data_IF_188640226818
#
_entry.id   IF_188640226818
#
_cell.length_a   1.000
_cell.length_b   1.000
_cell.length_c   1.000
_cell.angle_alpha   90.00
_cell.angle_beta   90.00
_cell.angle_gamma   90.00
#
_symmetry.space_group_name_H-M   'P 1'
#
loop_
_entity.id
_entity.type
_entity.pdbx_description
1 polymer ?
#
# COMPACT_ATOMS: atom_id res chain seq x y z
N UNK A 1 5.39 -45.76 -46.17
CA UNK A 1 5.31 -47.29 -44.97
C UNK A 1 6.70 -47.56 -44.92
N UNK A 2 7.05 -48.40 -43.96
CA UNK A 2 6.71 -48.10 -42.77
C UNK A 2 7.62 -47.31 -41.98
N UNK A 3 7.74 -46.82 -40.50
CA UNK A 3 7.08 -47.64 -39.58
C UNK A 3 5.84 -46.14 -38.73
N UNK A 4 5.34 -45.78 -37.70
CA UNK A 4 6.08 -46.10 -36.37
C UNK A 4 6.91 -45.39 -35.83
N UNK A 5 6.81 -44.86 -34.27
CA UNK A 5 6.50 -45.20 -33.14
C UNK A 5 5.28 -43.80 -32.52
N UNK A 6 3.97 -44.24 -31.54
CA UNK A 6 3.54 -43.41 -30.89
C UNK A 6 3.90 -44.34 -29.74
N UNK A 7 4.12 -43.45 -28.58
CA UNK A 7 3.74 -44.20 -26.92
C UNK A 7 3.05 -42.91 -26.09
N UNK A 8 2.28 -43.33 -25.46
CA UNK A 8 1.89 -42.53 -24.06
C UNK A 8 2.68 -43.26 -23.26
N UNK A 9 2.67 -42.39 -22.34
CA UNK A 9 3.76 -42.64 -20.37
C UNK A 9 2.48 -42.87 -19.70
N UNK A 10 2.39 -44.05 -19.17
CA UNK A 10 1.22 -44.26 -17.77
C UNK A 10 0.97 -43.39 -16.48
N UNK A 11 -0.04 -43.14 -16.17
CA UNK A 11 -0.33 -42.35 -15.11
C UNK A 11 0.53 -43.64 -13.78
N UNK A 12 0.88 -42.71 -12.48
CA UNK A 12 1.17 -43.91 -11.45
C UNK A 12 0.19 -43.34 -10.23
N UNK A 13 -0.49 -44.63 -10.23
CA UNK A 13 -1.05 -44.30 -8.36
C UNK A 13 -0.56 -45.47 -7.35
N UNK A 14 -0.06 -44.08 -6.90
CA UNK A 14 0.43 -44.51 -5.50
C UNK A 14 -0.25 -45.01 -4.08
N UNK A 15 -0.73 -45.56 -3.73
CA UNK A 15 -1.20 -45.96 -2.31
C UNK A 15 -0.97 -45.11 -1.19
N UNK A 16 -2.32 -44.75 -0.99
CA UNK A 16 -2.88 -44.19 0.64
C UNK A 16 -2.00 -44.58 2.03
N UNK A 17 -1.59 -43.92 2.68
CA UNK A 17 -1.70 -43.74 4.08
C UNK A 17 -2.86 -42.55 4.95
N UNK A 18 -3.12 -43.38 5.63
CA UNK A 18 -4.37 -42.55 6.79
C UNK A 18 -3.68 -42.25 8.26
N UNK A 19 -3.54 -40.41 8.48
CA UNK A 19 -3.28 -39.88 9.45
C UNK A 19 -4.56 -39.34 10.15
N UNK A 20 -5.63 -40.03 10.80
CA UNK A 20 -6.71 -39.24 11.32
C UNK A 20 -6.19 -39.23 12.86
N UNK A 21 -5.77 -37.70 13.25
CA UNK A 21 -5.51 -37.23 14.61
C UNK A 21 -6.46 -36.28 14.66
N UNK A 22 -7.38 -36.66 16.01
CA UNK A 22 -8.60 -35.81 16.37
C UNK A 22 -8.14 -34.94 17.51
N UNK A 23 -8.07 -33.41 17.04
CA UNK A 23 -7.49 -32.21 18.14
C UNK A 23 -9.08 -31.81 18.76
N UNK A 24 -9.93 -32.41 19.04
CA UNK A 24 -11.36 -32.40 19.37
C UNK A 24 -11.27 -32.11 20.69
N UNK A 25 -11.08 -30.37 21.44
CA UNK A 25 -10.83 -30.21 22.93
C UNK A 25 -11.80 -30.04 23.72
N UNK A 26 -12.57 -31.35 23.90
CA UNK A 26 -13.53 -31.56 24.97
C UNK A 26 -13.32 -31.83 26.53
N UNK A 27 -13.68 -30.31 27.14
CA UNK A 27 -13.93 -30.08 28.15
C UNK A 27 -14.34 -31.49 28.87
N UNK A 28 -13.97 -31.52 30.01
CA UNK A 28 -14.55 -32.65 31.05
C UNK A 28 -16.37 -32.06 31.31
N UNK A 29 -16.66 -32.92 31.64
CA UNK A 29 -18.27 -33.07 32.04
C UNK A 29 -18.71 -32.55 33.82
N UNK A 30 -18.87 -31.77 34.10
CA UNK A 30 -18.82 -30.80 35.36
C UNK A 30 -18.40 -29.18 35.37
N UNK A 31 -17.27 -29.01 34.43
CA UNK A 31 -17.45 -27.41 34.32
C UNK A 31 -18.07 -26.44 33.41
N UNK A 32 -19.34 -26.01 34.27
CA UNK A 32 -20.28 -25.01 33.79
C UNK A 32 -19.40 -23.77 33.82
N UNK A 33 -19.28 -23.07 32.39
CA UNK A 33 -19.26 -21.89 32.49
C UNK A 33 -20.02 -20.42 32.86
N UNK A 34 -19.24 -20.26 34.45
CA UNK A 34 -19.61 -19.06 34.90
C UNK A 34 -19.97 -17.87 34.26
N UNK A 35 -21.01 -17.70 33.56
CA UNK A 35 -21.21 -16.37 32.87
C UNK A 35 -21.12 -14.99 34.31
N UNK A 36 -20.60 -14.38 34.28
CA UNK A 36 -20.14 -12.48 34.93
C UNK A 36 -21.60 -12.14 34.67
N UNK A 37 -22.46 -11.41 35.55
CA UNK A 37 -23.18 -10.28 34.49
C UNK A 37 -23.14 -9.05 34.12
N UNK A 38 -23.20 -8.15 34.11
CA UNK A 38 -23.54 -6.94 34.04
C UNK A 38 -22.48 -5.67 34.39
N UNK A 39 -22.01 -4.96 33.28
CA UNK A 39 -21.99 -4.00 33.77
C UNK A 39 -22.92 -3.21 32.29
N UNK A 40 -23.96 -2.59 32.65
CA UNK A 40 -24.19 -1.28 31.04
C UNK A 40 -23.31 -0.14 31.79
N UNK A 41 -24.04 1.01 30.83
CA UNK A 41 -22.88 2.69 30.72
C UNK A 41 -21.34 2.26 30.37
N UNK A 42 -20.70 2.58 29.28
CA UNK A 42 -21.02 3.84 28.89
C UNK A 42 -21.45 4.00 27.73
N UNK A 43 -22.75 4.87 27.16
CA UNK A 43 -22.57 4.54 25.95
C UNK A 43 -23.42 5.97 25.62
N UNK A 44 -21.92 7.36 25.87
CA UNK A 44 -22.35 8.54 25.98
C UNK A 44 -22.22 9.32 24.05
N UNK A 45 -22.82 9.88 24.12
CA UNK A 45 -23.33 10.64 22.81
C UNK A 45 -21.69 11.57 22.10
N UNK A 46 -21.72 11.32 21.02
CA UNK A 46 -20.68 11.48 19.83
C UNK A 46 -20.27 11.77 18.43
N UNK A 47 -21.66 11.33 17.61
CA UNK A 47 -21.61 10.84 16.28
C UNK A 47 -22.35 11.98 15.22
N UNK A 48 -23.53 12.38 15.99
CA UNK A 48 -24.31 13.15 15.39
C UNK A 48 -23.44 14.82 14.55
N UNK A 49 -22.69 14.13 13.32
CA UNK A 49 -21.72 15.48 12.92
C UNK A 49 -21.48 15.20 11.61
N UNK A 50 -22.47 15.82 10.32
CA UNK A 50 -22.68 15.44 9.39
C UNK A 50 -21.72 15.58 8.51
N UNK A 51 -21.37 15.16 7.41
CA UNK A 51 -20.45 15.03 6.17
C UNK A 51 -20.88 14.11 5.47
N UNK A 52 -22.52 14.43 4.94
CA UNK A 52 -22.35 14.21 3.47
C UNK A 52 -21.97 15.07 2.11
N UNK A 53 -20.56 15.27 2.78
CA UNK A 53 -19.53 15.92 1.56
C UNK A 53 -20.47 15.14 0.11
N UNK A 54 -21.12 16.17 -0.59
CA UNK A 54 -21.66 15.91 -1.95
C UNK A 54 -20.29 16.29 -2.73
N UNK A 55 -19.68 14.95 -3.26
CA UNK A 55 -18.55 15.30 -4.31
C UNK A 55 -18.55 16.13 -5.41
N UNK A 56 -19.11 17.32 -5.29
CA UNK A 56 -18.52 18.28 -6.48
C UNK A 56 -17.42 17.90 -6.58
N UNK A 57 -17.30 17.67 -8.30
CA UNK A 57 -16.27 16.83 -9.30
C UNK A 57 -15.14 18.35 -9.42
N UNK A 58 -14.11 18.40 -8.52
CA UNK A 58 -13.10 19.67 -8.33
C UNK A 58 -12.65 19.58 -10.13
N UNK A 59 -12.93 20.83 -10.77
CA UNK A 59 -12.69 21.32 -12.20
C UNK A 59 -12.31 20.28 -12.87
N UNK A 60 -13.10 20.27 -14.37
CA UNK A 60 -12.79 19.25 -15.47
C UNK A 60 -11.02 19.04 -15.71
N UNK A 61 -10.86 18.14 -15.14
CA UNK A 61 -9.09 18.03 -15.35
C UNK A 61 -9.17 17.78 -16.63
N UNK A 62 -8.24 18.54 -17.64
CA UNK A 62 -8.45 18.02 -19.33
C UNK A 62 -7.96 16.65 -19.27
N UNK A 63 -8.49 16.02 -20.33
CA UNK A 63 -8.01 14.65 -20.39
C UNK A 63 -6.52 14.12 -20.84
N UNK A 64 -5.75 13.94 -20.59
CA UNK A 64 -4.27 13.61 -20.71
C UNK A 64 -4.21 12.65 -21.29
N UNK A 65 -3.93 12.57 -22.99
CA UNK A 65 -3.81 11.65 -23.52
C UNK A 65 -3.09 10.59 -23.66
N UNK A 66 -1.85 10.92 -22.58
CA UNK A 66 -1.04 9.64 -22.58
C UNK A 66 -1.40 8.66 -21.48
N UNK A 67 -2.73 9.63 -21.01
CA UNK A 67 -3.45 8.35 -19.90
C UNK A 67 -4.27 7.53 -20.50
N UNK A 68 -4.48 7.31 -21.65
CA UNK A 68 -5.97 6.45 -21.88
C UNK A 68 -5.32 5.64 -22.92
N UNK A 69 -4.19 5.64 -23.34
CA UNK A 69 -3.50 4.41 -24.14
C UNK A 69 -3.11 3.07 -22.85
N UNK A 70 -3.04 2.10 -22.53
CA UNK A 70 -2.31 1.20 -21.56
C UNK A 70 -1.24 1.29 -21.76
N UNK A 71 -0.28 1.44 -20.33
CA UNK A 71 1.43 1.52 -20.45
C UNK A 71 2.11 0.16 -21.16
N UNK A 72 1.27 -0.94 -20.47
CA UNK A 72 2.02 -2.10 -21.30
C UNK A 72 1.74 -2.63 -22.31
N UNK A 73 0.97 -1.92 -23.00
CA UNK A 73 0.61 -2.53 -24.64
C UNK A 73 2.17 -1.23 -25.19
N UNK A 74 1.94 -0.37 -24.89
CA UNK A 74 2.97 0.41 -25.52
C UNK A 74 4.52 -0.52 -24.93
N UNK A 75 4.81 -0.58 -23.96
CA UNK A 75 5.94 -1.30 -23.63
C UNK A 75 5.97 -2.94 -24.03
N UNK A 76 4.85 -3.48 -24.36
CA UNK A 76 5.04 -4.78 -25.26
C UNK A 76 5.28 -4.16 -26.66
N UNK A 77 4.51 -3.50 -27.23
CA UNK A 77 4.79 -3.07 -28.62
C UNK A 77 6.41 -2.37 -28.88
N UNK A 78 6.89 -2.22 -27.70
CA UNK A 78 8.10 -1.51 -28.21
C UNK A 78 9.44 -2.86 -28.02
N UNK A 79 9.17 -4.00 -27.23
CA UNK A 79 9.49 -5.34 -27.17
C UNK A 79 9.52 -5.93 -28.23
N UNK A 80 8.74 -5.84 -29.08
CA UNK A 80 8.31 -6.48 -30.19
C UNK A 80 8.96 -5.73 -31.38
N UNK A 81 8.82 -4.45 -31.83
CA UNK A 81 10.09 -4.14 -32.53
C UNK A 81 11.69 -3.89 -32.11
N UNK A 82 11.81 -4.04 -30.88
CA UNK A 82 13.23 -4.17 -30.61
C UNK A 82 13.59 -6.10 -30.53
N UNK A 83 12.93 -6.53 -30.94
CA UNK A 83 13.26 -7.62 -31.09
C UNK A 83 13.07 -7.79 -32.33
N UNK A 84 12.47 -7.46 -33.38
CA UNK A 84 12.49 -7.37 -35.49
C UNK A 84 10.96 -8.38 -35.23
N UNK A 85 9.97 -8.05 -34.25
CA UNK A 85 8.89 -8.61 -34.24
C UNK A 85 7.85 -8.06 -35.12
N UNK A 86 7.36 -8.18 -36.08
CA UNK A 86 5.94 -7.23 -37.12
C UNK A 86 4.91 -7.10 -36.08
N UNK A 87 4.22 -6.50 -35.28
CA UNK A 87 2.67 -6.05 -34.81
C UNK A 87 1.16 -5.75 -36.00
N UNK A 88 0.39 -6.75 -35.81
CA UNK A 88 -0.97 -6.67 -36.40
C UNK A 88 -1.93 -6.56 -35.24
N UNK A 89 -2.94 -5.52 -35.77
CA UNK A 89 -4.19 -5.66 -34.88
C UNK A 89 -5.20 -6.32 -35.83
N UNK A 90 -6.00 -7.13 -35.01
CA UNK A 90 -7.14 -7.71 -35.40
C UNK A 90 -8.39 -6.87 -35.16
N UNK A 91 -8.63 -5.63 -35.16
CA UNK A 91 -9.78 -4.62 -35.12
C UNK A 91 -9.90 -3.52 -35.58
N UNK A 92 -8.12 -2.81 -35.99
CA UNK A 92 -7.78 -2.01 -36.59
C UNK A 92 -7.33 -2.50 -37.87
N UNK A 93 -6.87 -1.57 -38.90
CA UNK A 93 -6.19 -1.74 -40.39
C UNK A 93 -4.87 -1.34 -40.03
N UNK A 94 -4.12 -2.51 -39.22
CA UNK A 94 -2.38 -1.99 -39.35
C UNK A 94 -1.97 -3.05 -38.67
N UNK A 95 -1.19 -3.55 -40.09
CA UNK A 95 -0.27 -4.55 -40.14
C UNK A 95 0.84 -4.47 -40.32
N UNK A 96 1.98 -4.71 -39.47
CA UNK A 96 3.49 -4.30 -39.55
C UNK A 96 4.33 -5.49 -39.81
N UNK A 97 3.68 -6.48 -40.59
CA UNK A 97 4.61 -8.03 -40.72
C UNK A 97 4.53 -8.19 -42.42
N UNK A 98 4.05 -6.68 -42.94
CA UNK A 98 4.02 -6.57 -44.53
C UNK A 98 5.47 -6.09 -44.98
N UNK A 99 5.32 -4.90 -44.50
CA UNK A 99 7.01 -4.33 -45.28
C UNK A 99 7.90 -4.15 -43.63
N UNK A 100 9.36 -4.26 -43.98
CA UNK A 100 10.23 -3.97 -42.71
C UNK A 100 10.51 -2.42 -42.36
N UNK A 101 10.01 -1.61 -43.23
CA UNK A 101 10.18 0.00 -43.65
C UNK A 101 8.58 -0.01 -42.37
N UNK A 102 7.83 -0.39 -42.61
CA UNK A 102 6.32 0.44 -42.10
C UNK A 102 6.59 -0.18 -40.53
N UNK A 103 7.49 -1.50 -40.18
CA UNK A 103 7.57 -1.74 -38.60
C UNK A 103 8.65 -0.95 -38.42
N UNK A 104 9.62 -0.62 -38.98
CA UNK A 104 10.43 0.54 -38.18
C UNK A 104 10.09 2.19 -38.04
N UNK A 105 9.06 2.33 -38.99
CA UNK A 105 8.31 3.81 -38.60
C UNK A 105 7.42 3.22 -37.15
N UNK A 106 7.02 2.77 -37.60
CA UNK A 106 5.37 2.38 -36.21
C UNK A 106 6.49 1.85 -35.16
N UNK A 107 7.74 1.73 -35.09
CA UNK A 107 8.45 1.16 -33.99
C UNK A 107 8.72 2.22 -33.46
N UNK A 108 9.48 3.41 -34.36
CA UNK A 108 9.93 5.16 -33.56
C UNK A 108 8.95 5.70 -33.56
N UNK A 109 7.45 5.39 -33.90
CA UNK A 109 6.05 6.15 -33.57
C UNK A 109 5.95 5.52 -31.86
N UNK A 110 6.22 4.73 -31.58
CA UNK A 110 5.86 3.57 -30.53
C UNK A 110 6.90 4.35 -29.20
N UNK A 111 8.54 4.48 -29.48
CA UNK A 111 9.29 4.75 -29.04
C UNK A 111 8.21 6.07 -28.51
N UNK A 112 8.73 7.19 -29.58
CA UNK A 112 8.65 8.03 -29.31
C UNK A 112 7.31 8.62 -28.50
N UNK A 113 5.84 8.19 -28.52
CA UNK A 113 5.00 8.22 -27.58
C UNK A 113 4.91 7.44 -26.11
N UNK A 114 6.31 6.33 -26.21
CA UNK A 114 6.42 5.90 -24.67
C UNK A 114 6.54 6.98 -23.61
N UNK A 115 7.87 7.46 -24.64
CA UNK A 115 9.10 8.66 -23.70
C UNK A 115 7.84 9.89 -23.47
N UNK A 116 7.23 10.35 -24.39
CA UNK A 116 6.26 11.43 -24.21
C UNK A 116 5.44 11.22 -23.16
N UNK A 117 4.83 9.93 -23.28
CA UNK A 117 3.69 9.28 -21.71
C UNK A 117 4.53 9.03 -20.72
N UNK A 118 5.64 9.09 -20.41
CA UNK A 118 6.50 9.23 -19.46
C UNK A 118 6.75 10.43 -18.57
N UNK A 119 6.77 11.75 -19.63
CA UNK A 119 6.72 13.49 -19.22
C UNK A 119 4.97 13.57 -18.93
N UNK A 120 4.36 12.98 -19.37
CA UNK A 120 2.90 13.46 -18.67
C UNK A 120 2.47 12.81 -17.95
N UNK A 121 2.90 11.50 -17.55
CA UNK A 121 2.55 11.16 -16.31
C UNK A 121 2.75 11.61 -14.83
N UNK A 122 4.47 12.27 -15.10
CA UNK A 122 5.25 12.92 -14.39
C UNK A 122 4.22 14.44 -14.23
N UNK A 123 4.31 15.01 -14.68
CA UNK A 123 3.00 15.95 -15.44
C UNK A 123 1.98 16.32 -14.31
N UNK A 124 1.19 14.94 -14.81
CA UNK A 124 -0.28 14.74 -14.60
C UNK A 124 -0.15 14.66 -12.77
N UNK A 125 1.01 14.02 -12.18
CA UNK A 125 1.54 13.64 -10.71
C UNK A 125 1.92 14.65 -10.26
N UNK A 126 2.29 15.13 -10.41
CA UNK A 126 3.29 16.87 -9.94
C UNK A 126 1.37 17.44 -9.89
N UNK A 127 0.59 17.85 -10.80
CA UNK A 127 -0.33 19.17 -10.67
C UNK A 127 -1.07 18.01 -9.61
N UNK A 128 -1.91 17.09 -9.43
CA UNK A 128 -2.08 16.27 -8.72
C UNK A 128 -2.12 16.47 -6.92
N UNK A 129 -0.77 16.06 -7.00
CA UNK A 129 0.06 16.13 -5.85
C UNK A 129 0.25 17.97 -5.44
N UNK A 130 -0.16 19.05 -6.51
CA UNK A 130 -0.09 20.61 -5.94
C UNK A 130 -1.59 20.32 -5.74
N UNK A 131 -2.87 19.99 -6.33
CA UNK A 131 -4.23 20.34 -5.72
C UNK A 131 -4.26 19.52 -4.85
N UNK A 132 -3.65 18.60 -4.46
CA UNK A 132 -3.84 17.63 -3.11
C UNK A 132 -3.30 18.96 -1.49
N UNK A 133 -1.80 18.48 -1.85
CA UNK A 133 -1.50 20.08 -0.94
C UNK A 133 -2.35 21.16 -0.45
N UNK A 134 -2.72 22.06 -1.35
CA UNK A 134 -3.81 23.23 -1.57
C UNK A 134 -5.09 22.92 -0.85
N UNK A 135 -5.18 21.37 -0.72
CA UNK A 135 -6.45 20.58 0.15
C UNK A 135 -5.90 19.98 1.23
N UNK A 136 -4.61 20.65 1.68
CA UNK A 136 -4.24 19.93 2.99
C UNK A 136 -3.97 19.26 3.19
N UNK A 137 -3.40 17.57 1.73
CA UNK A 137 -3.12 16.63 1.89
C UNK A 137 -1.76 16.55 2.11
N UNK A 138 -0.90 16.12 3.02
CA UNK A 138 -0.04 15.88 3.75
C UNK A 138 0.35 14.24 2.74
N UNK A 139 1.11 14.10 2.16
CA UNK A 139 1.79 13.52 1.38
C UNK A 139 2.73 12.53 2.02
N UNK A 140 2.68 11.12 2.25
CA UNK A 140 3.74 10.24 2.81
C UNK A 140 3.33 8.96 3.46
N UNK A 141 4.16 8.57 4.46
CA UNK A 141 3.37 7.21 4.99
C UNK A 141 2.67 7.95 6.53
N UNK A 142 1.19 8.13 7.17
CA UNK A 142 1.07 8.38 8.34
C UNK A 142 2.08 8.42 9.14
N UNK A 143 2.01 9.05 10.26
CA UNK A 143 2.84 8.58 11.81
C UNK A 143 2.23 7.94 12.24
N UNK A 144 3.06 7.06 12.85
CA UNK A 144 2.63 5.54 13.89
C UNK A 144 2.14 6.15 14.95
N UNK A 145 2.14 7.45 15.66
CA UNK A 145 1.60 7.67 16.68
C UNK A 145 0.77 9.11 16.35
N UNK A 146 -0.38 10.02 16.88
CA UNK A 146 -1.34 11.04 17.01
C UNK A 146 0.15 11.46 18.26
N UNK A 147 -0.38 12.69 18.13
CA UNK A 147 0.33 13.94 19.10
C UNK A 147 -0.08 13.20 20.50
N UNK A 148 -1.31 12.91 20.47
CA UNK A 148 -2.23 12.64 21.99
C UNK A 148 -1.48 11.16 22.30
N UNK A 149 -1.35 10.50 21.82
CA UNK A 149 -0.22 9.35 21.88
C UNK A 149 0.99 9.86 22.29
N UNK A 150 1.56 10.52 21.78
CA UNK A 150 2.87 10.81 22.34
C UNK A 150 3.23 11.33 23.27
N UNK A 151 2.31 12.50 23.74
CA UNK A 151 1.70 12.77 25.36
C UNK A 151 1.48 11.19 26.38
N UNK A 152 0.71 10.20 25.77
CA UNK A 152 -0.02 9.68 26.81
C UNK A 152 1.70 8.81 27.19
N UNK A 153 2.06 8.80 25.84
CA UNK A 153 3.63 7.88 26.18
C UNK A 153 4.30 8.50 26.54
N UNK A 154 5.09 9.54 26.93
CA UNK A 154 5.78 10.27 28.02
C UNK A 154 5.33 10.40 28.89
N UNK A 155 3.91 10.37 29.27
CA UNK A 155 3.56 10.07 30.92
C UNK A 155 3.73 8.77 31.22
N UNK A 156 3.24 7.88 30.66
CA UNK A 156 3.55 6.79 30.95
C UNK A 156 5.27 5.93 30.92
N UNK A 157 5.72 6.34 30.52
CA UNK A 157 7.47 6.34 30.33
C UNK A 157 7.75 7.30 31.67
N UNK A 158 7.50 8.68 32.37
CA UNK A 158 7.42 8.84 33.37
C UNK A 158 7.43 8.71 34.92
N UNK A 159 6.64 7.48 34.99
CA UNK A 159 5.79 6.52 35.81
C UNK A 159 6.98 5.56 36.64
N UNK A 160 7.21 5.48 37.47
CA UNK A 160 8.43 4.59 38.19
C UNK A 160 7.89 2.67 37.85
N UNK A 161 8.27 2.20 36.97
CA UNK A 161 8.43 0.66 36.93
C UNK A 161 7.42 0.28 35.75
N UNK A 162 7.18 1.74 34.76
CA UNK A 162 6.79 0.86 32.92
C UNK A 162 8.17 0.69 32.36
N UNK A 163 8.24 -0.45 31.95
CA UNK A 163 9.42 -0.12 30.80
C UNK A 163 9.19 0.11 29.32
N UNK A 164 10.18 0.34 28.49
CA UNK A 164 9.89 0.87 26.93
C UNK A 164 9.36 -0.39 26.07
N UNK A 165 9.32 -2.27 26.71
CA UNK A 165 8.97 -2.64 25.74
C UNK A 165 6.71 -2.77 26.31
N UNK A 166 7.08 -2.75 27.85
CA UNK A 166 5.14 -2.66 27.99
C UNK A 166 4.90 -1.58 27.66
N UNK A 167 4.85 -0.47 27.48
CA UNK A 167 4.46 0.90 26.55
C UNK A 167 4.19 0.94 25.18
N UNK A 168 5.61 -0.05 24.65
CA UNK A 168 5.54 -0.23 23.26
C UNK A 168 4.41 -1.21 22.83
N UNK A 169 4.18 -2.41 23.63
CA UNK A 169 3.24 -3.51 23.26
C UNK A 169 1.82 -3.21 23.85
N UNK A 170 1.38 -2.20 24.52
CA UNK A 170 0.05 -1.50 25.07
C UNK A 170 -0.55 -0.48 23.81
N UNK A 171 0.77 0.36 23.18
CA UNK A 171 0.18 1.43 22.90
C UNK A 171 0.49 0.55 21.20
N UNK A 172 0.71 -0.80 20.51
CA UNK A 172 0.78 -1.26 19.45
C UNK A 172 1.71 -1.04 18.73
N UNK A 173 2.82 -0.30 19.27
CA UNK A 173 3.73 0.21 18.39
C UNK A 173 5.27 -0.54 18.42
N UNK A 174 6.07 -0.53 17.54
CA UNK A 174 7.63 -1.49 17.99
C UNK A 174 8.32 0.14 18.60
N UNK A 175 9.30 -0.41 19.47
CA UNK A 175 10.11 0.09 20.66
C UNK A 175 10.83 0.83 20.03
N UNK A 176 11.54 0.86 18.45
CA UNK A 176 12.44 2.09 17.68
C UNK A 176 11.13 2.88 17.74
N UNK A 177 10.09 2.89 17.49
CA UNK A 177 9.26 4.37 17.66
C UNK A 177 8.84 5.02 18.53
N UNK A 178 9.09 4.17 19.42
CA UNK A 178 8.86 5.28 20.69
C UNK A 178 10.42 5.75 20.79
N UNK A 179 11.33 5.17 20.98
CA UNK A 179 12.80 5.70 20.68
C UNK A 179 12.64 6.85 19.89
N UNK A 180 12.51 6.64 18.60
CA UNK A 180 12.37 7.56 17.45
C UNK A 180 11.45 8.78 18.25
N UNK A 181 10.30 8.57 18.18
CA UNK A 181 9.25 9.83 18.58
C UNK A 181 8.63 10.32 20.11
N UNK A 182 9.76 9.44 21.18
CA UNK A 182 9.69 9.93 22.05
C UNK A 182 10.78 10.29 22.96
N UNK A 183 11.71 9.10 22.88
CA UNK A 183 13.62 9.72 23.80
C UNK A 183 14.10 10.38 22.77
N UNK A 184 14.33 10.40 21.61
CA UNK A 184 15.26 11.26 20.32
C UNK A 184 14.34 12.56 20.62
N UNK A 185 12.81 13.04 20.75
CA UNK A 185 12.64 13.86 20.62
C UNK A 185 11.86 15.20 22.25
N UNK A 186 13.07 14.71 22.99
CA UNK A 186 12.74 15.16 24.46
C UNK A 186 13.41 16.36 24.29
N UNK A 187 12.62 17.56 24.78
CA UNK A 187 13.74 19.30 24.29
C UNK A 187 14.57 19.31 25.78
N UNK A 188 15.70 19.70 24.94
CA UNK A 188 16.94 19.71 25.99
C UNK A 188 16.94 20.74 27.32
N UNK A 189 15.86 20.68 28.13
CA UNK A 189 15.66 21.23 29.47
C UNK A 189 17.06 21.15 29.99
N UNK A 190 17.97 22.26 29.94
CA UNK A 190 19.06 22.15 31.11
C UNK A 190 19.81 23.96 30.58
N UNK A 191 19.16 24.92 30.29
CA UNK A 191 19.72 25.94 30.25
C UNK A 191 19.30 27.31 31.23
N UNK A 192 18.85 26.82 32.71
CA UNK A 192 18.68 27.83 33.82
C UNK A 192 19.98 28.64 33.74
N UNK A 193 19.86 29.45 33.18
CA UNK A 193 20.53 30.98 33.13
C UNK A 193 20.56 31.40 34.47
N UNK A 194 20.83 31.19 35.54
CA UNK A 194 20.88 31.87 36.86
C UNK A 194 21.28 33.33 36.61
N UNK A 195 20.42 34.73 35.92
CA UNK A 195 21.15 35.78 35.81
C UNK A 195 20.42 36.25 37.13
N UNK A 196 21.45 36.21 38.31
CA UNK A 196 21.48 36.48 39.89
C UNK A 196 21.12 38.30 39.89
N UNK A 197 20.05 38.81 40.51
CA UNK A 197 19.82 40.15 41.05
C UNK A 197 20.97 40.50 41.55
N UNK A 198 21.58 41.79 40.54
CA UNK A 198 22.70 42.84 41.61
C UNK A 198 22.38 43.87 41.14
N UNK A 199 21.35 44.63 41.94
CA UNK A 199 21.62 46.27 42.36
C UNK A 199 21.71 47.36 41.64
#
# INVERSE_FOLDING_TARGET
MPRGWLRPHPAQRGHRRAARRTGNSRLPPGVRRRRSPTSDAVATAGAAAGRAARRRRPGGVQADPARQVPGHLLDTMRDLHQRGIGFRSLLDDLDTTVDSIDQEVFGNAVDALVETRREFMSISTKDGMAKARDHGHVAGRPQALSPELLVRAQEMLSQPGNTVSSVADLLGVSRATLYQHVIRRRPSGGATGSTSDTR
#
